data_IF_561104926987
#
_entry.id   IF_561104926987
#
_cell.length_a   1.000
_cell.length_b   1.000
_cell.length_c   1.000
_cell.angle_alpha   90.00
_cell.angle_beta   90.00
_cell.angle_gamma   90.00
#
_symmetry.space_group_name_H-M   'P 1'
#
loop_
_entity.id
_entity.type
_entity.pdbx_description
1 polymer ?
#
# COMPACT_ATOMS: atom_id res chain seq x y z
N UNK A 1 -7.41 19.14 -7.04
CA UNK A 1 -6.89 18.23 -5.94
C UNK A 1 -6.06 16.86 -6.30
N UNK A 2 -5.08 16.43 -6.41
CA UNK A 2 -4.04 14.84 -6.34
C UNK A 2 -4.40 14.40 -4.85
N UNK A 3 -5.59 13.95 -5.17
CA UNK A 3 -5.21 12.93 -3.49
C UNK A 3 -4.79 11.24 -3.61
N UNK A 4 -3.24 11.55 -3.73
CA UNK A 4 -2.32 10.48 -3.90
C UNK A 4 -1.20 10.78 -2.54
N UNK A 5 -1.69 10.00 -2.20
CA UNK A 5 -0.18 9.49 -0.92
C UNK A 5 0.78 8.66 -1.41
N UNK A 6 2.14 9.08 -1.62
CA UNK A 6 2.92 7.87 -2.01
C UNK A 6 3.12 7.37 -0.59
N UNK A 7 3.26 6.03 -0.31
CA UNK A 7 3.70 5.56 0.46
C UNK A 7 5.58 4.43 0.26
N UNK A 8 6.29 5.09 0.17
CA UNK A 8 7.47 4.41 0.44
C UNK A 8 8.50 3.51 1.57
N UNK A 9 7.94 2.80 1.81
CA UNK A 9 8.30 1.70 2.79
C UNK A 9 9.63 1.40 2.00
N UNK A 10 11.12 2.38 2.54
CA UNK A 10 12.37 1.94 1.78
C UNK A 10 12.65 0.81 2.62
N UNK A 11 13.17 -0.71 1.32
CA UNK A 11 14.15 -1.76 2.09
C UNK A 11 15.03 -1.04 3.13
N UNK A 12 15.10 -1.23 4.45
CA UNK A 12 16.18 -1.32 5.53
C UNK A 12 17.40 -2.46 4.74
N UNK A 13 18.53 -2.14 4.25
CA UNK A 13 19.68 -3.31 3.91
C UNK A 13 19.72 -4.07 5.06
N UNK A 14 19.88 -3.78 6.63
CA UNK A 14 19.78 -4.87 6.97
C UNK A 14 18.67 -5.80 7.81
N UNK A 15 17.30 -5.15 7.31
CA UNK A 15 15.98 -5.83 7.66
C UNK A 15 14.73 -5.52 6.83
N UNK A 16 14.46 -6.60 5.82
CA UNK A 16 13.72 -6.49 4.30
C UNK A 16 12.71 -6.28 5.11
N UNK A 17 12.13 -5.43 6.48
CA UNK A 17 10.94 -4.88 6.72
C UNK A 17 10.19 -4.00 5.49
N UNK A 18 9.61 -3.82 4.90
CA UNK A 18 8.82 -2.96 4.12
C UNK A 18 8.44 -2.22 5.51
N UNK A 19 8.82 -0.91 5.69
CA UNK A 19 8.26 -0.32 6.95
C UNK A 19 6.99 -0.34 7.13
N UNK A 20 6.00 -1.12 7.75
CA UNK A 20 4.44 -0.71 8.06
C UNK A 20 5.12 0.17 9.09
N UNK A 21 5.24 1.52 9.17
CA UNK A 21 5.48 2.04 9.66
C UNK A 21 4.06 2.38 11.15
N UNK A 22 4.65 2.14 12.45
CA UNK A 22 3.83 1.57 13.20
C UNK A 22 2.55 2.37 13.10
N UNK A 23 2.58 4.10 13.01
CA UNK A 23 1.80 5.14 13.05
C UNK A 23 0.70 5.07 11.72
N UNK A 24 1.26 3.88 10.80
CA UNK A 24 0.29 4.16 9.52
C UNK A 24 -1.09 3.44 9.27
N UNK A 25 -1.13 2.70 10.26
CA UNK A 25 -2.62 2.04 10.61
C UNK A 25 -3.27 2.66 11.21
N UNK A 26 -3.03 3.41 12.07
CA UNK A 26 -3.92 4.75 12.79
C UNK A 26 -4.22 6.00 12.05
N UNK A 27 -2.91 6.09 10.98
CA UNK A 27 -3.54 7.18 9.99
C UNK A 27 -4.52 6.91 8.97
N UNK A 28 -4.09 5.74 8.49
CA UNK A 28 -5.30 5.06 7.36
C UNK A 28 -6.75 4.97 8.14
N UNK A 29 -6.90 4.99 9.33
CA UNK A 29 -8.06 4.70 9.85
C UNK A 29 -8.84 6.24 10.37
N UNK A 30 -7.40 7.33 10.05
CA UNK A 30 -8.58 9.06 10.45
C UNK A 30 -8.45 8.83 8.94
N UNK A 31 -7.89 8.64 7.62
CA UNK A 31 -8.09 9.18 6.45
C UNK A 31 -9.42 8.77 5.64
N UNK A 32 -9.79 7.20 6.43
CA UNK A 32 -10.82 6.44 5.58
C UNK A 32 -12.04 7.26 6.41
N UNK A 33 -12.60 7.98 7.03
CA UNK A 33 -13.24 8.38 7.86
C UNK A 33 -13.70 9.64 6.92
N UNK A 34 -12.70 10.28 5.54
CA UNK A 34 -13.43 11.47 5.02
C UNK A 34 -12.90 10.95 3.61
N UNK A 35 -12.36 10.01 3.56
CA UNK A 35 -11.50 9.17 1.92
C UNK A 35 -12.36 8.08 1.67
N UNK A 36 -12.57 7.75 0.37
CA UNK A 36 -12.04 6.12 -0.04
C UNK A 36 -10.56 5.74 -0.08
N UNK A 37 -10.36 5.31 0.45
CA UNK A 37 -8.95 4.48 0.23
C UNK A 37 -8.66 3.41 -0.96
N UNK A 38 -7.85 3.74 -1.82
CA UNK A 38 -7.02 2.57 -2.65
C UNK A 38 -5.83 2.52 -2.78
N UNK A 39 -5.65 1.29 -2.86
CA UNK A 39 -4.05 0.83 -2.27
C UNK A 39 -3.47 0.55 -3.90
N UNK A 40 -2.68 0.84 -3.76
CA UNK A 40 -1.64 0.16 -5.34
C UNK A 40 -0.07 -0.17 -4.69
N UNK A 41 0.14 -1.36 -5.04
CA UNK A 41 1.32 -1.82 -4.36
C UNK A 41 1.93 -2.82 -5.25
N UNK A 42 2.96 -1.89 -5.83
CA UNK A 42 4.26 -2.61 -6.65
C UNK A 42 4.90 -3.49 -6.15
N UNK A 43 4.95 -4.60 -6.38
CA UNK A 43 5.72 -5.99 -6.11
C UNK A 43 6.45 -6.50 -7.18
N UNK A 44 7.55 -7.15 -6.77
CA UNK A 44 8.33 -7.45 -7.59
C UNK A 44 8.36 -9.70 -7.70
N UNK A 45 7.71 -10.15 -6.86
CA UNK A 45 7.44 -11.71 -6.53
C UNK A 45 5.89 -11.43 -5.90
N UNK A 46 5.42 -13.17 -5.91
CA UNK A 46 4.43 -13.80 -5.26
C UNK A 46 4.41 -13.48 -4.01
N UNK A 47 5.83 -13.74 -3.52
CA UNK A 47 5.95 -14.20 -1.75
C UNK A 47 5.83 -12.64 -1.13
N UNK A 48 6.37 -11.53 -2.08
CA UNK A 48 6.21 -10.13 -1.41
C UNK A 48 5.07 -9.69 -1.27
N UNK A 49 3.87 -9.92 -2.46
CA UNK A 49 2.36 -9.81 -2.24
C UNK A 49 1.82 -10.59 -1.32
N UNK A 50 2.14 -12.29 -1.17
CA UNK A 50 1.63 -12.99 0.21
C UNK A 50 2.19 -12.03 1.95
N UNK A 51 3.55 -11.70 1.79
CA UNK A 51 3.37 -10.95 2.78
C UNK A 51 2.90 -9.94 3.14
N UNK A 52 2.94 -8.54 2.52
CA UNK A 52 1.96 -7.64 1.97
C UNK A 52 0.29 -7.61 2.30
N UNK A 53 0.15 -8.53 1.89
CA UNK A 53 -1.34 -9.28 2.39
C UNK A 53 -1.60 -9.85 3.61
N UNK A 54 -0.74 -10.24 4.09
CA UNK A 54 -0.40 -10.88 5.47
C UNK A 54 -0.21 -9.61 6.35
N UNK A 55 0.39 -8.94 6.44
CA UNK A 55 0.69 -7.45 6.80
C UNK A 55 -0.86 -6.88 7.09
N UNK A 56 -1.36 -6.82 5.76
CA UNK A 56 -2.80 -5.81 5.88
C UNK A 56 -3.76 -6.35 6.53
N UNK A 57 -3.77 -8.26 6.58
CA UNK A 57 -4.76 -9.23 7.17
C UNK A 57 -4.68 -8.90 8.64
N UNK A 58 -3.67 -8.70 9.00
CA UNK A 58 -3.38 -8.56 10.78
C UNK A 58 -3.19 -7.09 10.93
N UNK A 59 -2.84 -6.23 10.19
CA UNK A 59 -3.25 -4.98 10.84
C UNK A 59 -4.80 -4.29 10.87
N UNK A 60 -5.89 -5.20 10.23
CA UNK A 60 -7.26 -4.83 10.73
C UNK A 60 -7.72 -3.53 10.13
N UNK A 61 -7.10 -3.85 8.74
CA UNK A 61 -6.83 -2.38 8.01
C UNK A 61 -7.78 -2.70 6.87
N UNK A 62 -8.01 -4.76 6.63
CA UNK A 62 -8.85 -4.93 5.69
C UNK A 62 -10.88 -4.92 6.32
N UNK A 63 -11.49 -3.59 6.06
CA UNK A 63 -12.98 -3.76 6.48
C UNK A 63 -13.47 -2.86 5.48
N UNK A 64 -14.89 -2.88 5.72
CA UNK A 64 -15.83 -2.23 4.53
C UNK A 64 -15.52 -0.84 5.00
N UNK A 65 -15.25 -0.41 5.86
CA UNK A 65 -15.31 0.88 6.75
C UNK A 65 -13.65 2.01 6.68
N UNK A 66 -12.54 0.80 6.44
CA UNK A 66 -11.25 1.59 5.80
C UNK A 66 -10.66 1.15 4.80
N UNK A 67 -9.86 -0.21 4.82
CA UNK A 67 -9.65 -0.27 3.38
C UNK A 67 -10.59 -1.85 2.70
N UNK A 68 -11.59 -1.84 1.60
CA UNK A 68 -11.90 -2.91 0.64
C UNK A 68 -11.08 -3.61 0.40
N UNK A 69 -10.37 -5.06 0.27
CA UNK A 69 -9.83 -5.68 -0.20
C UNK A 69 -9.90 -5.53 -1.57
N UNK A 70 -10.71 -5.61 -2.52
CA UNK A 70 -11.64 -5.55 -3.96
C UNK A 70 -10.62 -4.08 -4.19
N UNK A 71 -10.27 -2.66 -3.90
CA UNK A 71 -9.52 -1.72 -3.58
C UNK A 71 -7.94 -1.42 -3.76
N UNK A 72 -7.63 -2.43 -3.44
CA UNK A 72 -5.98 -3.03 -3.59
C UNK A 72 -5.81 -4.01 -4.99
N UNK A 73 -4.87 -3.37 -5.45
CA UNK A 73 -4.16 -3.66 -7.00
C UNK A 73 -2.60 -3.71 -6.78
N UNK A 74 -2.67 -4.75 -6.66
CA UNK A 74 -0.40 -5.03 -6.82
C UNK A 74 -0.69 -5.28 -8.47
N UNK A 75 0.92 -4.81 -8.22
CA UNK A 75 1.21 -3.95 -9.85
C UNK A 75 2.46 -5.03 -9.57
N UNK A 76 2.39 -6.14 -10.83
CA UNK A 76 3.84 -7.00 -10.81
C UNK A 76 4.71 -6.43 -11.97
N UNK A 77 4.18 -6.09 -13.36
CA UNK A 77 4.95 -6.12 -14.33
C UNK A 77 5.98 -4.67 -14.40
N UNK A 78 7.26 -4.55 -14.50
CA UNK A 78 7.74 -3.14 -14.57
C UNK A 78 7.11 -2.37 -15.13
N UNK A 79 6.56 -2.61 -16.45
CA UNK A 79 5.65 -1.61 -17.21
C UNK A 79 4.71 -0.73 -16.56
N UNK A 80 3.87 -1.76 -15.61
CA UNK A 80 2.74 -1.30 -14.82
C UNK A 80 3.78 -0.03 -13.60
N UNK A 81 4.43 -0.61 -12.93
CA UNK A 81 5.38 -0.14 -12.00
C UNK A 81 6.00 1.13 -12.27
N UNK A 82 6.61 1.43 -13.76
CA UNK A 82 6.98 2.76 -14.09
C UNK A 82 5.45 3.66 -14.82
N UNK A 83 4.71 2.99 -15.16
CA UNK A 83 3.66 3.87 -15.23
C UNK A 83 2.65 4.80 -14.30
N UNK A 84 3.25 3.32 -13.25
CA UNK A 84 2.28 4.38 -11.80
C UNK A 84 3.03 5.66 -11.49
N UNK A 85 4.37 4.93 -11.02
CA UNK A 85 5.49 5.80 -10.74
C UNK A 85 4.85 7.63 -11.58
N UNK A 86 5.35 7.04 -13.09
CA UNK A 86 4.86 8.70 -13.66
C UNK A 86 3.61 9.11 -13.64
N UNK A 87 2.84 8.62 -13.72
CA UNK A 87 1.68 9.44 -12.86
C UNK A 87 1.08 9.81 -11.58
N UNK A 88 2.22 9.44 -10.65
CA UNK A 88 1.64 9.59 -9.10
C UNK A 88 3.06 10.60 -8.76
N UNK A 89 3.94 10.97 -9.04
CA UNK A 89 4.84 11.87 -8.81
C UNK A 89 5.22 13.04 -10.04
N UNK A 90 5.04 13.14 -11.15
CA UNK A 90 4.89 14.37 -11.85
C UNK A 90 2.94 14.84 -11.11
#
# INVERSE_FOLDING_TARGET
MKNTLLLNPSSDPDSPNHAFIENIVPFLHQLSKIYVIHLICPVSSEQEKQQILGRLLNSKLFSSKVIDERRVLFCESDQGKIHIIRKCTC
#
